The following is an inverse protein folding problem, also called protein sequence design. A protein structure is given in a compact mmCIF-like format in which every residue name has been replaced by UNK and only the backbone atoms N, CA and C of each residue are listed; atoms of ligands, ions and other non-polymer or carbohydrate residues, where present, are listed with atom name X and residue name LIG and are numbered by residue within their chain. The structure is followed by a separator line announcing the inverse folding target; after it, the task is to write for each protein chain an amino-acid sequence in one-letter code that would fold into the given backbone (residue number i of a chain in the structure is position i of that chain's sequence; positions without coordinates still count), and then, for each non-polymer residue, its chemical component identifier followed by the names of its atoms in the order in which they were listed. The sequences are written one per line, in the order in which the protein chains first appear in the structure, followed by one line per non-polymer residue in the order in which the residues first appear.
data_IF_951824481079
#
_entry.id   IF_951824481079
#
_cell.length_a   1.000
_cell.length_b   1.000
_cell.length_c   1.000
_cell.angle_alpha   90.00
_cell.angle_beta   90.00
_cell.angle_gamma   90.00
#
_symmetry.space_group_name_H-M   'P 1'
#
loop_
_entity.id
_entity.type
_entity.pdbx_description
1 polymer ?
#
# COMPACT_ATOMS: atom_id res chain seq x y z
N UNK A 1 -40.96 -9.48 79.46
CA UNK A 1 -40.32 -8.76 80.01
C UNK A 1 -38.71 -9.11 79.34
N UNK A 2 -38.28 -8.08 79.33
CA UNK A 2 -36.86 -8.40 79.40
C UNK A 2 -36.00 -8.19 77.86
N UNK A 3 -35.70 -7.08 77.84
CA UNK A 3 -34.77 -6.47 76.27
C UNK A 3 -33.40 -7.01 76.19
N UNK A 4 -33.25 -7.36 75.06
CA UNK A 4 -32.17 -7.28 74.74
C UNK A 4 -31.68 -6.43 73.30
N UNK A 5 -30.80 -5.04 73.95
CA UNK A 5 -30.31 -4.28 72.91
C UNK A 5 -29.14 -4.67 71.95
N UNK A 6 -29.33 -5.02 70.33
CA UNK A 6 -27.94 -5.22 69.67
C UNK A 6 -27.99 -3.96 69.25
N UNK A 7 -26.51 -4.00 69.48
CA UNK A 7 -25.65 -2.53 68.79
C UNK A 7 -25.01 -2.73 67.65
N UNK A 8 -25.41 -2.55 66.76
CA UNK A 8 -24.79 -1.97 65.40
C UNK A 8 -24.20 -0.83 65.20
N UNK A 9 -23.22 -1.03 65.02
CA UNK A 9 -21.97 -0.27 64.56
C UNK A 9 -21.81 0.32 63.30
N UNK A 10 -22.44 1.30 62.35
CA UNK A 10 -22.43 1.60 61.13
C UNK A 10 -20.81 2.56 60.75
N UNK A 11 -20.18 1.69 60.37
CA UNK A 11 -18.92 2.02 59.65
C UNK A 11 -19.26 2.53 58.33
N UNK A 12 -19.05 3.48 58.18
CA UNK A 12 -19.42 4.45 56.19
C UNK A 12 -17.75 4.09 55.68
N UNK A 13 -17.42 3.14 54.89
CA UNK A 13 -16.66 2.96 54.09
C UNK A 13 -16.52 4.06 52.47
N UNK A 14 -15.97 5.08 52.77
CA UNK A 14 -16.03 6.03 51.49
C UNK A 14 -14.93 5.43 50.92
N UNK A 15 -15.49 4.93 49.39
CA UNK A 15 -15.52 4.61 48.34
C UNK A 15 -14.28 5.85 48.02
N UNK A 16 -13.23 5.67 47.97
CA UNK A 16 -12.67 6.99 47.20
C UNK A 16 -11.96 6.24 45.92
N UNK A 17 -13.43 7.11 45.07
CA UNK A 17 -12.86 6.95 43.33
C UNK A 17 -11.68 7.54 42.89
N UNK A 18 -10.94 6.82 42.53
CA UNK A 18 -9.69 7.38 41.58
C UNK A 18 -9.81 7.80 40.40
N UNK A 19 -10.22 8.80 40.16
CA UNK A 19 -10.58 9.37 38.78
C UNK A 19 -9.61 9.55 37.98
N UNK A 20 -8.61 8.17 37.55
CA UNK A 20 -7.58 8.11 36.55
C UNK A 20 -8.00 9.06 35.38
N UNK A 21 -7.72 10.25 35.35
CA UNK A 21 -7.32 11.10 34.11
C UNK A 21 -6.47 9.95 32.89
N UNK A 22 -7.05 9.22 32.16
CA UNK A 22 -6.75 8.70 30.91
C UNK A 22 -6.39 10.26 29.93
N UNK A 23 -5.65 10.09 30.05
CA UNK A 23 -5.02 11.58 28.74
C UNK A 23 -5.32 10.86 27.52
N UNK A 24 -6.39 11.50 26.63
CA UNK A 24 -6.36 10.82 25.46
C UNK A 24 -4.97 10.86 24.39
N UNK A 25 -4.93 9.46 24.45
CA UNK A 25 -3.71 9.37 23.61
C UNK A 25 -4.36 9.69 22.42
N UNK A 26 -3.55 10.90 22.06
CA UNK A 26 -3.87 11.04 20.62
C UNK A 26 -4.04 10.00 19.52
N UNK A 27 -5.33 9.50 19.11
CA UNK A 27 -5.83 8.68 18.03
C UNK A 27 -4.48 9.28 17.01
N UNK A 28 -3.72 7.97 16.26
CA UNK A 28 -3.45 8.02 15.39
C UNK A 28 -4.30 7.95 14.48
N UNK A 29 -4.51 8.63 13.54
CA UNK A 29 -5.51 8.60 11.72
C UNK A 29 -4.55 8.61 10.68
N UNK A 30 -5.34 7.93 9.82
CA UNK A 30 -4.74 8.49 8.50
C UNK A 30 -5.76 8.01 7.34
N UNK A 31 -5.74 8.26 6.01
CA UNK A 31 -6.59 7.95 5.06
C UNK A 31 -5.97 6.44 3.89
N UNK A 32 -7.53 5.51 4.12
CA UNK A 32 -6.68 4.61 3.04
C UNK A 32 -6.05 4.71 1.77
N UNK A 33 -5.16 3.35 1.69
CA UNK A 33 -4.31 3.41 0.72
C UNK A 33 -2.56 4.25 1.36
N UNK A 34 -2.78 5.22 2.01
CA UNK A 34 -1.65 6.52 2.38
C UNK A 34 -0.29 5.26 3.13
N UNK A 35 0.73 6.28 3.19
CA UNK A 35 1.90 5.80 4.52
C UNK A 35 1.73 6.90 4.95
N UNK A 36 1.87 6.54 6.28
CA UNK A 36 1.93 8.12 7.26
C UNK A 36 3.42 7.71 8.16
N UNK A 37 3.70 8.66 8.69
CA UNK A 37 4.76 8.45 10.01
C UNK A 37 4.59 8.24 10.92
N UNK A 38 4.95 7.48 11.93
CA UNK A 38 4.77 7.30 13.35
C UNK A 38 5.77 7.35 14.52
N UNK A 39 5.70 7.09 15.55
CA UNK A 39 6.70 6.98 16.41
C UNK A 39 7.53 5.96 16.59
N UNK A 40 8.88 5.52 16.28
CA UNK A 40 9.53 4.02 16.10
C UNK A 40 8.75 3.81 17.69
N UNK A 41 8.39 2.28 17.98
CA UNK A 41 8.14 1.46 18.96
C UNK A 41 9.36 1.14 19.38
N UNK A 42 9.94 0.95 20.82
CA UNK A 42 10.92 0.72 21.62
C UNK A 42 11.32 -0.89 21.17
N UNK A 43 10.04 -1.96 20.40
CA UNK A 43 10.49 -3.03 20.16
C UNK A 43 10.50 -3.29 18.60
N UNK A 44 11.59 -2.88 17.82
CA UNK A 44 11.78 -2.57 16.53
C UNK A 44 12.40 -3.57 15.71
N UNK A 45 11.19 -4.14 15.01
CA UNK A 45 11.55 -5.77 14.31
C UNK A 45 12.53 -5.44 13.12
N UNK A 46 13.17 -6.59 12.94
CA UNK A 46 13.94 -6.52 11.60
C UNK A 46 13.53 -6.36 10.24
N UNK A 47 14.00 -5.24 9.27
CA UNK A 47 13.38 -5.16 7.65
C UNK A 47 12.47 -3.76 8.32
N UNK A 48 12.37 -2.99 9.29
CA UNK A 48 11.71 -1.89 9.46
C UNK A 48 12.40 -0.57 8.87
N UNK A 49 11.63 0.03 7.87
CA UNK A 49 12.27 1.60 7.71
C UNK A 49 12.30 2.71 8.57
N UNK A 50 13.41 2.62 8.97
CA UNK A 50 13.75 4.39 10.40
C UNK A 50 14.35 5.44 9.96
N UNK A 51 13.61 6.33 10.29
CA UNK A 51 14.11 7.53 10.06
C UNK A 51 14.17 8.71 11.09
N UNK A 52 15.65 9.20 11.25
CA UNK A 52 16.02 10.08 12.35
C UNK A 52 15.28 11.31 11.91
N UNK A 53 14.99 12.16 12.95
CA UNK A 53 14.48 13.61 13.00
C UNK A 53 14.70 14.04 14.15
N UNK A 54 15.55 15.21 14.61
CA UNK A 54 16.23 15.36 15.80
C UNK A 54 16.50 14.19 16.23
N UNK A 55 15.38 14.66 17.89
CA UNK A 55 15.99 13.71 18.66
C UNK A 55 14.66 12.28 18.47
N UNK A 56 13.80 12.35 17.69
CA UNK A 56 12.66 11.53 17.14
C UNK A 56 13.21 10.25 16.48
N UNK A 57 12.83 9.21 16.86
CA UNK A 57 13.37 7.96 15.36
C UNK A 57 11.45 7.91 15.26
N UNK A 58 11.11 7.84 14.16
CA UNK A 58 9.86 7.72 13.24
C UNK A 58 10.35 6.19 12.17
N UNK A 59 9.27 5.78 12.13
CA UNK A 59 8.88 4.77 11.47
C UNK A 59 7.88 4.84 10.28
N UNK A 60 7.41 4.86 8.98
CA UNK A 60 6.97 4.74 7.98
C UNK A 60 5.85 3.23 8.30
N UNK A 61 4.53 3.66 7.97
CA UNK A 61 3.93 2.24 8.16
C UNK A 61 2.57 3.03 6.88
N UNK A 62 2.50 1.95 6.72
CA UNK A 62 1.53 2.07 4.95
C UNK A 62 -0.07 1.40 5.99
N UNK A 63 -0.85 2.07 5.30
CA UNK A 63 -2.23 1.77 5.84
C UNK A 63 -3.02 1.18 5.04
N UNK A 64 -3.63 0.03 5.39
CA UNK A 64 -4.39 -0.53 3.73
C UNK A 64 -5.72 0.15 3.44
N UNK A 65 -5.94 0.10 2.20
CA UNK A 65 -7.22 0.10 1.59
C UNK A 65 -8.50 -0.07 2.79
N UNK A 66 -9.33 0.56 2.46
CA UNK A 66 -10.39 -0.03 3.85
C UNK A 66 -12.01 0.38 2.86
N UNK A 67 -13.06 -0.11 2.88
CA UNK A 67 -14.51 0.43 2.48
C UNK A 67 -15.06 0.80 3.58
N UNK A 68 -14.49 1.17 4.64
CA UNK A 68 -15.02 2.03 6.05
C UNK A 68 -14.34 2.35 6.95
N UNK A 69 -14.35 3.40 7.60
CA UNK A 69 -13.48 3.86 8.92
C UNK A 69 -13.09 2.03 9.76
N UNK A 70 -12.07 1.77 9.85
CA UNK A 70 -11.52 0.97 10.57
C UNK A 70 -10.45 0.79 11.45
N UNK A 71 -10.70 0.53 12.45
CA UNK A 71 -9.34 0.76 13.53
C UNK A 71 -8.23 -0.31 13.50
N UNK A 72 -7.18 -0.76 13.12
CA UNK A 72 -6.33 -1.16 12.98
C UNK A 72 -4.95 -1.47 14.29
N UNK A 73 -4.55 -2.12 14.23
CA UNK A 73 -3.03 -2.14 15.25
C UNK A 73 -1.86 -2.50 14.18
N UNK A 74 -0.95 -1.21 13.78
CA UNK A 74 0.00 -1.43 13.29
C UNK A 74 1.39 -1.57 14.03
N UNK A 75 2.83 -1.93 14.16
CA UNK A 75 3.65 -1.64 14.96
C UNK A 75 4.13 -1.47 16.04
N UNK A 76 2.61 -1.84 16.62
CA UNK A 76 2.09 -1.86 17.98
C UNK A 76 1.43 -0.08 18.76
N UNK A 77 1.12 0.07 17.65
CA UNK A 77 0.27 1.62 17.54
C UNK A 77 -1.08 0.97 17.02
N UNK A 78 -2.28 1.70 17.48
CA UNK A 78 -3.68 1.48 17.03
C UNK A 78 -3.73 2.83 16.66
N UNK A 79 -4.29 2.60 14.58
CA UNK A 79 -4.41 3.34 13.86
C UNK A 79 -5.70 3.26 13.36
N UNK A 80 -6.67 4.63 13.26
CA UNK A 80 -8.12 4.74 12.71
C UNK A 80 -7.62 4.94 11.08
N UNK A 81 -7.82 4.04 10.27
CA UNK A 81 -7.99 4.45 8.95
C UNK A 81 -8.99 4.62 8.73
N UNK A 82 -9.12 6.05 8.10
CA UNK A 82 -10.29 6.30 7.16
C UNK A 82 -10.46 6.17 6.05
N UNK A 83 -11.77 5.57 5.93
CA UNK A 83 -12.40 5.57 4.32
C UNK A 83 -12.21 6.68 3.13
N UNK A 84 -12.05 6.16 2.03
CA UNK A 84 -12.10 7.63 1.34
C UNK A 84 -13.13 7.36 0.15
N UNK A 85 -13.92 8.14 -0.32
CA UNK A 85 -14.85 7.44 -1.75
C UNK A 85 -13.66 8.11 -3.08
N UNK A 86 -13.07 7.31 -3.55
CA UNK A 86 -12.05 7.64 -4.52
C UNK A 86 -13.06 7.75 -6.03
N UNK A 87 -14.69 7.37 -5.74
CA UNK A 87 -15.27 7.39 -7.35
C UNK A 87 -15.53 6.09 -7.59
N UNK A 88 -15.72 5.68 -9.04
CA UNK A 88 -15.96 5.26 -9.39
C UNK A 88 -15.22 5.27 -11.03
N UNK A 89 -14.81 3.79 -11.57
CA UNK A 89 -14.28 3.85 -13.02
C UNK A 89 -15.28 2.75 -13.21
N UNK A 90 -15.17 2.56 -14.98
CA UNK A 90 -16.23 2.06 -15.80
C UNK A 90 -15.35 1.67 -16.94
N UNK A 91 -15.36 0.60 -17.63
CA UNK A 91 -14.87 -0.59 -18.59
C UNK A 91 -15.25 -1.12 -19.23
N UNK A 92 -15.42 -1.11 -20.64
CA UNK A 92 -15.98 -2.62 -21.38
C UNK A 92 -14.74 -3.45 -21.77
N UNK A 93 -14.46 -4.65 -21.25
CA UNK A 93 -13.31 -5.58 -21.72
C UNK A 93 -14.24 -6.44 -22.91
N UNK A 94 -14.27 -6.49 -24.06
CA UNK A 94 -14.56 -7.03 -25.35
C UNK A 94 -13.83 -8.21 -25.36
N UNK A 95 -12.54 -8.46 -25.12
CA UNK A 95 -12.71 -9.94 -24.70
C UNK A 95 -13.26 -10.80 -23.43
N UNK A 96 -14.59 -11.54 -23.41
CA UNK A 96 -15.45 -11.71 -21.79
C UNK A 96 -14.50 -13.25 -21.42
N UNK A 97 -13.27 -13.54 -22.34
CA UNK A 97 -12.77 -14.51 -21.66
C UNK A 97 -11.91 -14.11 -20.26
N UNK A 98 -11.14 -12.91 -20.62
CA UNK A 98 -10.65 -12.27 -18.97
C UNK A 98 -11.58 -12.02 -18.35
N UNK A 99 -12.88 -11.71 -18.17
CA UNK A 99 -14.22 -11.47 -17.45
C UNK A 99 -14.36 -12.60 -16.42
N UNK A 100 -14.79 -13.83 -17.54
CA UNK A 100 -15.82 -15.34 -17.56
C UNK A 100 -14.52 -15.99 -17.73
N UNK A 101 -14.04 -16.87 -16.88
CA UNK A 101 -12.69 -17.54 -16.53
C UNK A 101 -12.80 -18.61 -16.76
N UNK A 102 -12.41 -19.41 -17.83
CA UNK A 102 -12.70 -20.79 -18.10
C UNK A 102 -11.89 -21.31 -16.62
N UNK A 103 -12.13 -22.96 -16.15
CA UNK A 103 -11.07 -23.24 -15.11
C UNK A 103 -10.02 -23.37 -14.99
N UNK A 104 -9.42 -23.85 -16.75
CA UNK A 104 -8.30 -23.42 -16.68
C UNK A 104 -7.43 -22.18 -16.46
N UNK A 105 -7.90 -20.91 -17.09
CA UNK A 105 -8.12 -19.62 -16.52
C UNK A 105 -7.51 -19.24 -15.22
N UNK A 106 -8.16 -19.79 -14.30
CA UNK A 106 -8.96 -19.70 -13.15
C UNK A 106 -7.55 -20.19 -12.16
N UNK A 107 -7.00 -21.27 -12.59
CA UNK A 107 -6.16 -22.16 -11.86
C UNK A 107 -5.29 -21.25 -12.76
N UNK A 108 -4.67 -21.19 -13.53
CA UNK A 108 -3.34 -20.13 -13.48
C UNK A 108 -3.37 -19.29 -13.11
N UNK A 109 -4.31 -18.12 -12.87
CA UNK A 109 -4.60 -16.85 -12.39
C UNK A 109 -4.40 -17.19 -10.96
N UNK A 110 -4.81 -18.15 -10.09
CA UNK A 110 -4.52 -18.37 -8.64
C UNK A 110 -2.98 -18.85 -8.92
N UNK A 111 -2.32 -19.82 -9.60
CA UNK A 111 -0.48 -20.14 -8.90
C UNK A 111 0.09 -18.73 -9.37
N UNK A 112 -0.26 -18.03 -10.80
CA UNK A 112 0.35 -16.32 -10.49
C UNK A 112 0.09 -15.56 -9.89
N UNK A 113 -0.89 -15.41 -8.71
CA UNK A 113 -1.10 -15.17 -7.55
C UNK A 113 0.07 -15.36 -6.75
N UNK A 114 -0.05 -16.54 -6.25
CA UNK A 114 1.16 -17.04 -5.19
C UNK A 114 2.28 -16.70 -6.01
N UNK A 115 2.94 -17.11 -7.24
CA UNK A 115 4.46 -16.25 -7.75
C UNK A 115 4.03 -14.79 -7.50
N UNK A 116 3.25 -13.92 -7.68
CA UNK A 116 3.77 -12.79 -7.11
C UNK A 116 3.62 -12.05 -5.57
N UNK A 117 2.85 -12.60 -4.56
CA UNK A 117 2.68 -12.87 -3.19
C UNK A 117 4.38 -13.47 -2.80
N UNK A 118 5.09 -14.32 -3.54
CA UNK A 118 6.26 -14.75 -3.09
C UNK A 118 7.21 -13.97 -3.52
N UNK A 119 7.08 -13.40 -4.72
CA UNK A 119 7.78 -12.37 -5.05
C UNK A 119 8.08 -11.39 -4.07
N UNK A 120 6.53 -10.52 -3.71
CA UNK A 120 6.52 -9.65 -2.52
C UNK A 120 6.79 -10.21 -1.35
N UNK A 121 7.51 -11.33 -0.85
CA UNK A 121 7.38 -11.78 0.78
C UNK A 121 8.40 -11.44 1.41
N UNK A 122 9.83 -11.13 0.35
CA UNK A 122 11.06 -11.23 0.91
C UNK A 122 11.90 -9.93 -0.04
N UNK A 123 11.84 -8.48 1.18
CA UNK A 123 13.33 -7.55 0.56
C UNK A 123 14.61 -7.46 0.89
N UNK A 124 14.69 -6.57 0.18
CA UNK A 124 16.51 -6.91 0.50
C UNK A 124 16.40 -5.57 1.17
N UNK A 125 17.86 -5.28 2.39
CA UNK A 125 18.19 -4.42 3.19
C UNK A 125 19.39 -3.85 2.48
N UNK A 126 19.97 -4.04 1.35
CA UNK A 126 21.14 -3.37 0.76
C UNK A 126 20.86 -2.13 0.09
N UNK A 127 19.52 -2.13 -0.11
CA UNK A 127 18.79 -0.51 -0.87
C UNK A 127 17.91 0.11 0.14
N UNK A 128 18.34 1.30 0.50
CA UNK A 128 18.13 2.42 1.28
C UNK A 128 17.05 3.13 0.69
N UNK A 129 15.13 3.06 0.57
CA UNK A 129 14.79 3.84 -0.41
C UNK A 129 14.96 5.59 0.14
N UNK A 130 15.09 5.71 -1.10
CA UNK A 130 14.73 7.49 -0.43
C UNK A 130 13.67 8.32 -0.46
N UNK A 131 12.61 7.49 -1.02
CA UNK A 131 11.41 7.79 -1.28
C UNK A 131 11.22 9.21 -2.37
N UNK A 132 12.56 9.76 -3.01
CA UNK A 132 12.14 10.71 -3.97
C UNK A 132 11.44 9.95 -5.36
N UNK A 133 10.81 9.46 -5.43
CA UNK A 133 9.98 8.95 -6.72
C UNK A 133 10.07 9.64 -8.10
N UNK A 134 10.28 9.08 -9.12
CA UNK A 134 10.07 9.95 -10.29
C UNK A 134 8.67 9.06 -10.87
N UNK A 135 8.21 10.00 -11.74
CA UNK A 135 6.86 9.49 -12.23
C UNK A 135 7.47 7.86 -13.73
N UNK A 136 7.40 7.07 -13.74
CA UNK A 136 7.91 5.99 -14.19
C UNK A 136 7.40 6.25 -16.03
N UNK A 137 6.18 7.32 -16.18
CA UNK A 137 6.36 7.64 -17.60
C UNK A 137 6.19 8.70 -17.64
N UNK A 138 6.15 9.64 -18.64
CA UNK A 138 5.93 11.09 -18.72
C UNK A 138 4.50 11.61 -18.66
N UNK A 139 3.46 10.50 -18.76
CA UNK A 139 2.15 10.95 -19.13
C UNK A 139 1.47 10.86 -17.78
N UNK A 140 0.24 11.60 -18.13
CA UNK A 140 -1.15 11.91 -17.08
C UNK A 140 -1.41 10.85 -16.25
N UNK A 141 -1.92 10.70 -15.42
CA UNK A 141 -2.87 10.38 -14.68
C UNK A 141 -4.41 9.73 -15.63
N UNK A 142 -4.63 8.56 -15.70
CA UNK A 142 -5.75 8.06 -16.23
C UNK A 142 -6.82 7.59 -15.22
N UNK A 143 -6.27 6.88 -14.68
CA UNK A 143 -7.22 6.16 -13.65
C UNK A 143 -6.58 6.06 -11.78
N UNK A 144 -7.20 7.23 -11.14
CA UNK A 144 -6.47 7.03 -9.90
C UNK A 144 -6.54 6.56 -9.28
N UNK A 145 -6.10 5.73 -7.89
CA UNK A 145 -5.84 4.77 -6.97
C UNK A 145 -7.51 4.88 -6.21
N UNK A 146 -7.66 3.59 -5.67
CA UNK A 146 -8.58 2.98 -5.00
C UNK A 146 -10.32 3.24 -5.31
N UNK A 147 -10.14 3.63 -6.71
CA UNK A 147 -11.65 3.84 -7.63
C UNK A 147 -12.13 2.17 -7.55
N UNK A 148 -13.63 2.38 -6.93
CA UNK A 148 -14.69 0.96 -7.38
C UNK A 148 -14.58 0.73 -9.02
N UNK A 149 -14.31 -0.27 -9.74
CA UNK A 149 -14.43 -0.34 -10.76
C UNK A 149 -15.38 -1.46 -10.79
N UNK A 150 -16.21 -0.95 -12.30
CA UNK A 150 -17.10 -2.24 -12.67
C UNK A 150 -16.79 -2.40 -14.70
N UNK A 151 -16.47 -3.57 -14.86
CA UNK A 151 -16.68 -4.40 -16.02
C UNK A 151 -17.69 -4.60 -16.49
N UNK A 152 -17.56 -4.29 -17.53
CA UNK A 152 -18.98 -4.69 -18.17
C UNK A 152 -20.26 -4.76 -17.49
N UNK A 153 -20.33 -3.48 -16.50
CA UNK A 153 -21.24 -2.90 -15.65
C UNK A 153 -21.71 -3.66 -14.48
N UNK A 154 -20.41 -4.77 -13.75
CA UNK A 154 -20.25 -5.22 -13.31
C UNK A 154 -19.20 -5.20 -12.12
N UNK A 155 -20.23 -4.85 -10.54
CA UNK A 155 -19.00 -4.35 -9.63
C UNK A 155 -17.85 -5.03 -9.07
N UNK A 156 -16.45 -4.87 -9.74
CA UNK A 156 -15.26 -5.63 -9.34
C UNK A 156 -14.81 -5.55 -8.23
N UNK A 157 -13.29 -5.45 -7.88
CA UNK A 157 -12.21 -4.78 -6.67
C UNK A 157 -12.07 -3.11 -7.48
N UNK A 158 -11.65 -2.76 -6.29
CA UNK A 158 -11.23 -1.30 -6.08
C UNK A 158 -9.88 -1.39 -7.15
N UNK A 159 -9.89 -0.70 -7.72
CA UNK A 159 -8.88 -0.10 -8.67
C UNK A 159 -7.47 0.03 -8.01
N UNK A 160 -6.35 -0.86 -7.51
CA UNK A 160 -5.14 -0.48 -5.62
C UNK A 160 -3.78 -0.12 -7.10
N UNK A 161 -4.54 0.63 -7.88
CA UNK A 161 -2.59 1.39 -8.55
C UNK A 161 -3.41 2.38 -9.61
N UNK A 162 -1.99 2.84 -9.85
CA UNK A 162 -2.43 4.01 -10.94
C UNK A 162 -2.14 4.06 -11.90
N UNK A 163 -3.11 3.92 -13.01
CA UNK A 163 -2.84 3.96 -14.76
C UNK A 163 -2.17 5.33 -14.57
N UNK A 164 -1.40 4.95 -15.75
CA UNK A 164 -0.32 6.76 -16.20
C UNK A 164 -0.71 6.51 -18.26
N UNK A 165 -0.98 7.42 -18.81
CA UNK A 165 -1.31 7.51 -19.94
C UNK A 165 0.08 7.09 -20.75
N UNK A 166 0.30 6.77 -21.65
CA UNK A 166 1.55 6.42 -22.66
C UNK A 166 0.89 5.55 -23.75
N UNK A 167 1.34 5.68 -25.13
CA UNK A 167 0.98 5.15 -26.32
C UNK A 167 2.09 3.58 -26.22
N UNK A 168 1.64 2.76 -26.74
CA UNK A 168 2.40 1.51 -27.20
C UNK A 168 3.46 1.68 -27.49
N UNK A 169 4.69 1.20 -26.85
CA UNK A 169 5.94 1.37 -26.77
C UNK A 169 6.77 2.88 -26.39
N UNK A 170 6.37 3.44 -25.74
CA UNK A 170 6.56 4.29 -24.61
C UNK A 170 7.52 3.94 -23.71
N UNK A 171 8.70 4.66 -23.45
CA UNK A 171 9.49 4.04 -22.56
C UNK A 171 9.17 4.13 -21.01
N UNK A 172 9.41 3.15 -19.95
CA UNK A 172 9.01 2.97 -18.63
C UNK A 172 9.97 2.94 -17.99
N UNK A 173 10.43 3.85 -17.24
CA UNK A 173 11.63 3.83 -15.92
C UNK A 173 11.63 3.74 -14.92
N UNK A 174 12.84 3.39 -14.38
CA UNK A 174 12.57 2.72 -12.50
C UNK A 174 12.57 4.32 -11.76
N UNK A 175 11.11 4.44 -11.36
CA UNK A 175 11.08 5.44 -10.47
C UNK A 175 11.94 5.51 -9.21
N UNK A 176 13.18 4.89 -8.97
CA UNK A 176 13.84 4.74 -7.87
C UNK A 176 14.92 3.22 -8.09
N UNK A 177 16.04 3.51 -7.27
CA UNK A 177 16.98 2.65 -7.00
C UNK A 177 16.65 1.19 -6.93
N UNK A 178 16.67 0.22 -7.74
CA UNK A 178 16.08 -1.11 -7.21
C UNK A 178 16.41 -2.71 -7.63
N UNK A 179 16.32 -3.61 -7.47
CA UNK A 179 16.45 -4.94 -7.96
C UNK A 179 15.19 -5.55 -8.52
N UNK A 180 15.58 -6.10 -10.02
CA UNK A 180 14.19 -6.82 -9.97
C UNK A 180 14.16 -8.37 -9.06
N UNK A 181 12.56 -8.42 -8.77
CA UNK A 181 12.33 -9.39 -8.19
C UNK A 181 11.65 -10.57 -8.57
N UNK A 182 10.41 -10.05 -10.39
CA UNK A 182 9.43 -10.63 -10.59
C UNK A 182 9.70 -10.21 -12.12
N UNK A 183 9.84 -11.37 -12.90
CA UNK A 183 9.06 -10.95 -14.37
C UNK A 183 9.10 -12.02 -14.67
N UNK A 184 7.52 -12.15 -15.61
CA UNK A 184 6.42 -12.23 -16.13
C UNK A 184 5.21 -12.33 -16.88
N UNK A 185 4.75 -13.32 -17.45
CA UNK A 185 3.67 -12.86 -18.57
C UNK A 185 2.30 -13.54 -17.55
N UNK A 186 1.78 -13.02 -17.05
CA UNK A 186 0.47 -13.09 -16.26
C UNK A 186 -1.05 -12.98 -17.27
N UNK A 187 -1.72 -13.61 -16.70
CA UNK A 187 -2.93 -14.03 -17.29
C UNK A 187 -3.83 -12.32 -17.06
N UNK A 188 -3.82 -11.64 -15.90
CA UNK A 188 -4.31 -10.23 -16.02
C UNK A 188 -3.02 -8.88 -16.33
N UNK A 189 -2.28 -9.30 -15.97
CA UNK A 189 -1.55 -8.13 -16.05
C UNK A 189 -0.36 -8.01 -17.42
N UNK A 190 -0.52 -8.94 -17.99
CA UNK A 190 0.50 -9.59 -19.19
C UNK A 190 2.04 -9.46 -18.85
N UNK A 191 2.64 -8.96 -19.56
CA UNK A 191 3.91 -8.71 -19.07
C UNK A 191 4.34 -7.55 -18.08
N UNK A 192 4.68 -8.24 -17.26
CA UNK A 192 5.24 -7.74 -16.08
C UNK A 192 6.04 -7.62 -15.23
N UNK A 193 6.52 -6.60 -14.79
CA UNK A 193 7.72 -6.28 -13.70
C UNK A 193 7.66 -6.04 -12.35
N UNK A 194 8.11 -7.26 -11.40
CA UNK A 194 7.97 -6.28 -10.30
C UNK A 194 9.32 -5.95 -9.59
N UNK A 195 9.69 -4.88 -8.52
CA UNK A 195 10.97 -4.18 -8.43
C UNK A 195 10.74 -3.74 -6.87
N UNK A 196 11.85 -4.60 -6.38
CA UNK A 196 12.22 -4.06 -4.74
C UNK A 196 13.42 -2.88 -4.59
N UNK A 197 12.63 -2.12 -4.07
CA UNK A 197 13.35 -0.77 -3.49
C UNK A 197 14.00 -0.95 -2.07
N UNK A 198 13.89 -1.99 -1.46
CA UNK A 198 13.81 -2.19 -0.33
C UNK A 198 13.66 -1.78 0.93
N UNK A 199 13.47 -2.66 2.12
CA UNK A 199 13.10 -2.22 3.17
C UNK A 199 11.06 -2.29 3.25
N UNK A 200 10.86 -3.45 2.04
CA UNK A 200 9.66 -3.95 1.81
C UNK A 200 9.02 -2.84 0.96
N UNK A 201 9.14 -1.95 0.37
CA UNK A 201 8.84 -1.10 -0.81
C UNK A 201 9.32 -1.98 -2.09
N UNK A 202 8.22 -2.06 -2.58
CA UNK A 202 8.14 -2.82 -3.59
C UNK A 202 7.32 -1.50 -5.37
N UNK A 203 7.35 -1.83 -6.22
CA UNK A 203 6.61 -1.57 -7.21
C UNK A 203 6.54 -2.56 -8.20
N UNK A 204 4.98 -2.18 -9.08
CA UNK A 204 4.90 -3.33 -10.28
C UNK A 204 4.29 -2.76 -11.20
N UNK A 205 4.95 -3.26 -12.70
CA UNK A 205 4.38 -2.46 -14.01
C UNK A 205 3.83 -3.52 -14.95
N UNK A 206 2.70 -3.47 -14.86
CA UNK A 206 1.88 -3.95 -16.43
C UNK A 206 1.65 -3.62 -16.99
N UNK A 207 1.43 -4.78 -17.87
CA UNK A 207 0.80 -4.42 -19.30
C UNK A 207 1.69 -4.05 -20.55
N UNK A 208 2.55 -4.65 -20.13
CA UNK A 208 3.71 -3.60 -20.95
C UNK A 208 3.60 -4.90 -21.96
N UNK A 209 4.73 -4.47 -23.40
CA UNK A 209 4.88 -5.01 -24.75
C UNK A 209 6.30 -5.60 -24.36
N UNK A 210 7.12 -5.09 -24.15
CA UNK A 210 8.31 -5.76 -23.65
C UNK A 210 9.23 -5.35 -22.58
N UNK A 211 10.26 -6.44 -22.26
CA UNK A 211 11.57 -6.36 -21.19
C UNK A 211 12.30 -6.75 -21.43
N UNK A 212 13.75 -6.23 -21.22
CA UNK A 212 15.09 -7.42 -21.51
C UNK A 212 15.12 -7.58 -20.12
N UNK A 213 15.02 -7.10 -18.82
CA UNK A 213 15.03 -7.42 -17.43
C UNK A 213 15.34 -8.33 -17.34
N UNK A 214 15.81 -9.32 -16.05
CA UNK A 214 15.70 -10.71 -15.71
C UNK A 214 15.77 -10.58 -13.86
N UNK A 215 15.21 -11.06 -13.22
CA UNK A 215 15.15 -11.59 -12.18
C UNK A 215 17.00 -10.94 -11.41
N UNK A 216 16.86 -10.44 -10.80
CA UNK A 216 18.71 -9.90 -9.92
C UNK A 216 19.04 -8.59 -10.29
N UNK A 217 18.61 -8.29 -11.48
CA UNK A 217 18.86 -7.04 -11.95
C UNK A 217 18.62 -6.09 -11.32
N UNK A 218 19.83 -5.16 -11.36
CA UNK A 218 20.08 -4.07 -10.12
C UNK A 218 19.49 -2.88 -11.13
N UNK A 219 19.45 -1.86 -10.70
CA UNK A 219 18.45 -0.77 -11.54
C UNK A 219 18.71 0.71 -11.00
N UNK A 220 19.50 1.71 -11.39
CA UNK A 220 19.72 3.01 -10.53
C UNK A 220 18.35 3.65 -10.96
N UNK A 221 18.02 4.90 -10.83
CA UNK A 221 16.60 5.88 -10.88
C UNK A 221 16.95 5.88 -11.96
N UNK A 222 16.12 6.15 -13.05
CA UNK A 222 15.55 6.64 -14.13
C UNK A 222 16.34 5.36 -15.34
N UNK A 223 16.62 4.59 -15.42
CA UNK A 223 17.56 3.17 -15.71
C UNK A 223 16.00 2.75 -16.43
N UNK A 224 16.00 2.05 -17.49
CA UNK A 224 14.87 1.18 -18.66
C UNK A 224 14.49 0.32 -18.21
N UNK A 225 13.16 -0.07 -17.58
CA UNK A 225 12.41 -1.34 -17.21
C UNK A 225 12.03 -1.68 -18.74
N UNK A 226 11.33 -1.38 -19.23
CA UNK A 226 10.62 -1.45 -20.54
C UNK A 226 9.89 -0.66 -21.46
N UNK A 227 9.01 -1.57 -22.37
CA UNK A 227 8.16 -0.50 -22.74
C UNK A 227 6.50 -0.97 -22.53
N UNK A 228 5.55 0.62 -22.67
CA UNK A 228 4.26 0.28 -21.95
C UNK A 228 3.37 -0.43 -22.98
N UNK A 229 2.70 -1.28 -23.18
CA UNK A 229 2.09 -1.98 -24.20
C UNK A 229 0.62 -2.34 -23.93
N UNK A 230 -0.03 -3.30 -24.28
CA UNK A 230 -1.68 -3.90 -24.08
C UNK A 230 -1.56 -5.42 -23.86
N UNK A 231 -0.69 -5.75 -23.13
CA UNK A 231 -0.72 -7.26 -22.60
C UNK A 231 -1.73 -7.30 -21.87
N UNK A 232 -2.54 -8.54 -21.25
CA UNK A 232 -2.95 -9.17 -20.74
C UNK A 232 -4.49 -8.62 -20.52
N UNK A 233 -5.40 -8.11 -19.52
CA UNK A 233 -6.64 -7.50 -19.17
C UNK A 233 -6.65 -6.42 -19.53
N UNK A 234 -6.13 -5.43 -20.79
CA UNK A 234 -6.78 -3.98 -20.56
C UNK A 234 -7.53 -3.64 -22.08
N UNK A 235 -8.21 -2.50 -21.85
CA UNK A 235 -8.87 -1.94 -23.02
C UNK A 235 -8.03 -0.63 -24.10
N UNK A 236 -6.39 -0.84 -23.11
CA UNK A 236 -6.03 0.25 -24.57
C UNK A 236 -4.40 0.31 -23.95
N UNK A 237 -3.91 0.99 -24.45
CA UNK A 237 -2.39 0.96 -23.92
C UNK A 237 -2.31 2.03 -23.09
N UNK A 238 -1.74 1.40 -21.58
CA UNK A 238 -0.89 2.96 -20.58
C UNK A 238 -0.16 1.71 -19.62
N UNK A 239 0.31 2.33 -18.74
CA UNK A 239 1.02 1.79 -17.27
C UNK A 239 -0.12 1.39 -16.28
N UNK A 240 0.16 0.82 -16.22
CA UNK A 240 -0.99 -0.06 -14.55
C UNK A 240 0.59 0.00 -13.88
N UNK A 241 0.77 0.69 -12.89
CA UNK A 241 1.48 1.33 -12.16
C UNK A 241 1.14 0.81 -10.54
N UNK A 242 1.46 -0.90 -9.83
CA UNK A 242 1.39 -0.67 -8.45
C UNK A 242 2.32 -0.13 -7.66
N UNK A 243 2.49 0.72 -6.17
CA UNK A 243 3.21 0.57 -5.01
C UNK A 243 2.82 -0.41 -4.10
N UNK A 244 3.64 -1.14 -3.51
CA UNK A 244 3.77 -2.16 -2.19
C UNK A 244 4.44 -1.42 -1.02
N UNK A 245 4.29 -1.26 0.00
CA UNK A 245 4.79 -0.60 1.04
C UNK A 245 4.23 -2.06 2.09
N UNK A 246 5.44 -2.25 3.22
CA UNK A 246 4.79 -2.67 4.50
C UNK A 246 3.75 -3.83 4.28
N UNK A 247 3.94 -4.80 3.65
CA UNK A 247 2.29 -5.42 2.62
C UNK A 247 1.25 -4.85 2.20
N UNK A 248 1.14 -4.12 2.23
CA UNK A 248 0.12 -3.59 1.96
C UNK A 248 0.20 -2.45 0.22
N UNK A 249 -0.73 -2.69 -0.50
CA UNK A 249 -0.48 -1.53 -1.87
C UNK A 249 -1.02 -0.08 -1.20
N UNK A 250 -0.43 0.70 -1.49
CA UNK A 250 -0.65 2.20 -1.45
C UNK A 250 -0.69 2.98 -2.66
N UNK A 251 -0.85 4.09 -2.56
CA UNK A 251 -1.73 5.40 -3.66
C UNK A 251 -0.42 5.51 -4.33
N UNK A 252 0.26 5.48 -5.31
CA UNK A 252 1.60 5.76 -5.62
C UNK A 252 0.69 7.28 -5.75
N UNK A 253 0.28 8.13 -6.45
CA UNK A 253 0.18 9.30 -6.67
C UNK A 253 0.69 10.10 -5.30
N UNK A 254 0.78 9.77 -4.09
CA UNK A 254 1.42 10.67 -3.00
C UNK A 254 2.50 10.72 -3.22
N UNK A 255 3.37 9.48 -3.58
CA UNK A 255 4.65 9.59 -3.43
C UNK A 255 5.45 10.25 -4.55
N UNK A 256 4.93 10.48 -5.45
CA UNK A 256 5.20 11.27 -6.58
C UNK A 256 5.27 13.43 -6.16
N UNK A 257 4.96 13.28 -4.84
CA UNK A 257 5.03 14.66 -4.60
C UNK A 257 6.74 14.92 -4.18
N UNK A 258 7.11 16.20 -5.03
CA UNK A 258 8.63 16.25 -4.21
C UNK A 258 9.04 16.39 -2.97
N UNK A 259 8.03 16.41 -2.06
CA UNK A 259 7.99 16.60 -0.60
C UNK A 259 7.37 15.93 0.19
N UNK A 260 7.51 14.48 -0.16
CA UNK A 260 6.36 13.32 0.41
C UNK A 260 7.01 13.42 1.15
N UNK A 261 8.31 13.12 2.01
CA UNK A 261 8.71 12.50 3.06
C UNK A 261 8.68 13.25 4.38
N UNK A 262 9.05 15.01 3.86
CA UNK A 262 8.77 16.24 4.60
C UNK A 262 7.67 16.28 5.04
N UNK A 263 7.08 16.22 4.15
CA UNK A 263 5.05 16.26 4.16
C UNK A 263 4.75 14.94 5.90
N UNK A 264 5.06 14.52 5.43
CA UNK A 264 4.73 13.32 6.48
C UNK A 264 5.12 13.57 8.20
N UNK A 265 6.29 14.52 7.56
CA UNK A 265 6.74 14.97 9.22
C UNK A 265 6.08 15.88 9.86
N UNK A 266 5.10 17.32 9.24
CA UNK A 266 4.95 18.02 9.55
C UNK A 266 3.85 17.87 10.82
N UNK A 267 2.83 16.49 10.31
CA UNK A 267 1.71 16.00 11.78
C UNK A 267 1.64 15.50 12.89
N UNK A 268 3.84 14.63 13.06
CA UNK A 268 4.04 14.39 14.37
C UNK A 268 5.10 14.93 14.94
N UNK A 269 5.22 16.21 14.85
CA UNK A 269 6.11 16.72 15.32
C UNK A 269 5.60 18.69 15.57
N UNK A 270 4.37 18.08 15.94
CA UNK A 270 3.61 19.17 17.16
C UNK A 270 3.27 18.95 18.23
#
# INVERSE_FOLDING_TARGET
MLQKKSNSRFIALGALVILMSHAKAESIEGRSGEIIAIPASQQLKKGQFLIKQGSQVLQLISLPFVKSDLLITRHAKDVLVKHVNFGESRITIADTSKVNLSQEDQMRANAEAVQIKKALSASTQKITPSFQFMPPVPGMITSPFGKQRFINDVPGSAHLALDLAGSEGTSINAPLKAVVVLVGDFFYTGHTVILDHGYGLFSSYAHMSETKLQVGDFLEQSELIGLVGSTGRVTGPHLHWTVYFDGNKVNPESLLKKDFLSSLFKGVIN
#
